data_IF_948864921509
#
_entry.id   IF_948864921509
#
_cell.length_a   1.000
_cell.length_b   1.000
_cell.length_c   1.000
_cell.angle_alpha   90.00
_cell.angle_beta   90.00
_cell.angle_gamma   90.00
#
_symmetry.space_group_name_H-M   'P 1'
#
loop_
_entity.id
_entity.type
_entity.pdbx_description
1 polymer ?
#
# COMPACT_ATOMS: atom_id res chain seq x y z
N UNK A 1 -22.80 17.43 -22.92
CA UNK A 1 -22.23 15.75 -22.68
C UNK A 1 -22.25 15.86 -21.17
N UNK A 2 -22.78 15.30 -20.66
CA UNK A 2 -22.63 15.01 -19.16
C UNK A 2 -20.95 14.51 -18.58
N UNK A 3 -20.26 15.00 -18.28
CA UNK A 3 -18.99 15.07 -17.83
C UNK A 3 -18.97 13.66 -17.08
N UNK A 4 -18.34 12.67 -17.80
CA UNK A 4 -18.22 11.22 -17.51
C UNK A 4 -16.85 11.18 -16.29
N UNK A 5 -17.27 11.29 -14.92
CA UNK A 5 -16.51 10.75 -13.92
C UNK A 5 -15.71 9.81 -14.18
N UNK A 6 -13.96 10.62 -14.34
CA UNK A 6 -13.07 9.48 -13.94
C UNK A 6 -12.85 8.95 -12.66
N UNK A 7 -12.58 7.61 -12.30
CA UNK A 7 -12.65 6.99 -11.44
C UNK A 7 -11.00 6.64 -11.32
N UNK A 8 -10.21 7.29 -10.16
CA UNK A 8 -9.54 6.34 -10.01
C UNK A 8 -9.41 5.16 -8.93
N UNK A 9 -8.83 3.62 -9.37
CA UNK A 9 -8.79 2.60 -8.63
C UNK A 9 -7.95 2.65 -7.66
N UNK A 10 -7.76 2.08 -6.37
CA UNK A 10 -6.54 1.98 -5.52
C UNK A 10 -6.97 0.09 -4.75
N UNK A 11 -5.48 -0.51 -3.88
CA UNK A 11 -6.13 -1.31 -3.41
C UNK A 11 -4.54 -1.56 -2.59
N UNK A 12 -4.67 -2.34 -1.00
CA UNK A 12 -4.08 -2.60 -0.26
C UNK A 12 -3.40 -3.59 -0.84
N UNK A 13 -1.98 -3.29 -1.34
CA UNK A 13 -1.43 -3.70 -2.30
C UNK A 13 -0.76 -5.11 -1.74
N UNK A 14 -0.62 -5.46 -0.02
CA UNK A 14 -0.34 -6.57 0.70
C UNK A 14 -1.37 -7.83 0.79
N UNK A 15 -2.32 -7.29 -0.02
CA UNK A 15 -3.31 -8.16 -0.29
C UNK A 15 -3.41 -9.22 -0.98
N UNK A 16 -2.09 -8.95 -2.02
CA UNK A 16 -2.05 -9.72 -3.78
C UNK A 16 -0.39 -9.97 -3.53
N UNK A 17 0.24 -10.19 -1.69
CA UNK A 17 1.52 -10.41 -2.12
C UNK A 17 1.78 -11.40 -1.34
N UNK A 18 2.03 -12.36 -1.59
CA UNK A 18 2.13 -13.58 0.15
C UNK A 18 3.37 -13.21 1.04
N UNK A 19 4.16 -12.85 0.13
CA UNK A 19 5.49 -12.56 1.24
C UNK A 19 5.18 -11.42 1.41
N UNK A 20 4.35 -10.56 1.10
CA UNK A 20 4.98 -9.18 1.10
C UNK A 20 6.13 -7.80 1.04
N UNK A 21 6.84 -8.48 0.34
CA UNK A 21 8.12 -7.89 -0.64
C UNK A 21 7.50 -6.17 -1.52
N UNK A 22 7.96 -5.36 -0.96
CA UNK A 22 7.69 -4.45 -2.12
C UNK A 22 7.60 -4.56 -3.44
N UNK A 23 8.48 -5.33 -3.98
CA UNK A 23 8.19 -6.15 -5.52
C UNK A 23 7.28 -6.75 -5.75
N UNK A 24 6.90 -7.86 -5.11
CA UNK A 24 5.63 -8.76 -5.10
C UNK A 24 4.22 -7.84 -5.15
N UNK A 25 4.21 -6.70 -4.59
CA UNK A 25 3.06 -5.90 -4.04
C UNK A 25 2.66 -5.10 -5.24
N UNK A 26 4.27 -4.47 -5.82
CA UNK A 26 4.07 -3.81 -7.01
C UNK A 26 4.27 -4.11 -8.10
N UNK A 27 4.45 -5.61 -8.86
CA UNK A 27 4.30 -6.13 -9.59
C UNK A 27 2.70 -6.34 -9.89
N UNK A 28 1.99 -7.26 -8.96
CA UNK A 28 0.48 -7.03 -8.98
C UNK A 28 -0.17 -5.78 -9.47
N UNK A 29 0.40 -5.11 -8.45
CA UNK A 29 -0.44 -3.02 -9.01
C UNK A 29 -0.37 -3.47 -10.69
N UNK A 30 0.82 -3.29 -10.83
CA UNK A 30 1.44 -2.82 -12.22
C UNK A 30 0.41 -3.98 -13.38
N UNK A 31 0.42 -4.99 -12.55
CA UNK A 31 -0.01 -5.69 -14.14
C UNK A 31 -1.71 -5.86 -14.01
N UNK A 32 -2.54 -5.19 -12.67
CA UNK A 32 -3.34 -4.63 -13.12
C UNK A 32 -4.15 -3.25 -13.70
N UNK A 33 -2.85 -2.57 -13.88
CA UNK A 33 -3.10 -1.56 -14.58
C UNK A 33 -3.22 -0.50 -13.37
N UNK A 34 -3.08 -0.40 -12.51
CA UNK A 34 -3.16 0.68 -11.26
C UNK A 34 -2.13 1.23 -11.02
N UNK A 35 -2.52 2.57 -10.72
CA UNK A 35 -1.29 3.48 -10.70
C UNK A 35 -1.83 4.08 -9.26
N UNK A 36 -2.21 3.93 -8.13
CA UNK A 36 -2.65 4.23 -6.97
C UNK A 36 -2.51 3.57 -6.02
N UNK A 37 -2.10 3.46 -4.91
CA UNK A 37 -2.48 2.28 -4.06
C UNK A 37 -2.51 2.82 -2.06
N UNK A 38 -2.47 1.81 -1.23
CA UNK A 38 -2.39 1.88 0.02
C UNK A 38 -1.40 1.09 0.40
N UNK A 39 -0.43 1.72 1.08
CA UNK A 39 0.64 0.76 1.30
C UNK A 39 -0.27 0.12 3.43
N UNK A 40 0.33 -0.70 3.24
CA UNK A 40 -0.28 -0.97 5.02
C UNK A 40 0.99 -2.20 5.50
N UNK A 41 1.02 -3.08 5.22
CA UNK A 41 2.34 -4.02 5.79
C UNK A 41 3.44 -4.21 4.13
N UNK A 42 4.27 -4.63 4.68
CA UNK A 42 6.10 -4.05 3.50
C UNK A 42 7.16 -4.53 3.73
N UNK A 43 7.36 -5.47 3.46
CA UNK A 43 8.94 -5.98 3.50
C UNK A 43 9.74 -5.23 2.07
N UNK A 44 10.47 -4.28 2.73
CA UNK A 44 11.11 -3.31 1.35
C UNK A 44 11.73 -3.60 0.73
N UNK A 45 13.06 -4.58 1.51
CA UNK A 45 14.15 -5.19 1.25
C UNK A 45 14.30 -6.57 1.20
N UNK A 46 12.96 -7.04 1.40
CA UNK A 46 13.31 -8.40 1.16
C UNK A 46 13.91 -9.25 2.06
N UNK A 47 13.85 -8.78 3.34
CA UNK A 47 14.45 -9.96 4.39
C UNK A 47 13.79 -10.67 5.05
N UNK A 48 12.55 -10.50 4.73
CA UNK A 48 11.39 -11.05 5.42
C UNK A 48 11.09 -10.49 6.81
N UNK A 49 11.50 -9.28 6.93
CA UNK A 49 10.82 -8.13 8.26
C UNK A 49 9.77 -7.29 7.37
N UNK A 50 8.68 -7.68 7.52
CA UNK A 50 7.63 -7.21 7.44
C UNK A 50 7.36 -6.04 8.26
N UNK A 51 7.03 -5.02 7.71
CA UNK A 51 6.98 -3.33 8.83
C UNK A 51 5.63 -2.84 8.14
N UNK A 52 4.78 -2.53 9.32
CA UNK A 52 3.72 -1.29 9.06
C UNK A 52 4.62 0.10 8.31
N UNK A 53 4.08 0.56 6.88
CA UNK A 53 4.74 1.43 6.46
C UNK A 53 5.29 2.71 7.30
N UNK A 54 4.28 3.35 8.52
CA UNK A 54 4.19 4.26 9.27
C UNK A 54 5.93 3.43 10.08
N UNK A 55 6.31 2.86 10.49
CA UNK A 55 7.60 2.13 11.21
C UNK A 55 8.50 2.01 10.12
N UNK A 56 8.83 2.08 9.08
CA UNK A 56 9.80 2.35 8.35
C UNK A 56 10.88 3.49 8.60
N UNK A 57 11.87 2.88 8.71
CA UNK A 57 13.01 3.86 8.92
C UNK A 57 13.08 4.69 7.49
N UNK A 58 14.08 5.90 7.25
CA UNK A 58 14.27 7.13 6.11
C UNK A 58 14.85 6.26 5.29
N UNK A 59 15.48 5.09 5.16
CA UNK A 59 16.66 4.68 4.06
C UNK A 59 15.43 3.47 3.73
N UNK A 60 14.42 3.11 4.63
CA UNK A 60 13.72 1.84 3.65
C UNK A 60 11.98 3.12 2.82
N UNK A 61 12.17 4.05 3.76
CA UNK A 61 11.09 5.06 3.04
C UNK A 61 11.87 5.57 1.44
N UNK A 62 13.17 5.56 1.79
CA UNK A 62 13.86 6.15 0.38
C UNK A 62 13.59 4.84 -0.88
N UNK A 63 13.74 3.71 -0.01
CA UNK A 63 13.86 2.76 -1.18
C UNK A 63 12.24 2.07 -1.81
N UNK A 64 11.70 2.45 -1.23
CA UNK A 64 10.02 2.02 -1.24
C UNK A 64 9.52 3.05 -2.35
N UNK A 65 9.85 4.66 -2.16
CA UNK A 65 9.61 5.84 -2.97
C UNK A 65 10.42 5.69 -4.67
N UNK A 66 11.50 4.57 -4.26
CA UNK A 66 12.55 4.48 -5.49
C UNK A 66 11.99 3.50 -6.38
N UNK A 67 11.06 2.79 -5.56
CA UNK A 67 10.35 1.12 -6.05
C UNK A 67 9.41 2.07 -6.65
N UNK A 68 8.34 2.58 -5.56
CA UNK A 68 7.11 3.26 -6.90
C UNK A 68 7.07 3.71 -7.97
N UNK A 69 8.86 4.90 -7.85
CA UNK A 69 8.73 5.61 -9.03
C UNK A 69 9.52 4.78 -10.02
N UNK A 70 9.63 3.25 -10.24
CA UNK A 70 10.16 2.43 -11.04
C UNK A 70 8.72 1.69 -11.74
N UNK A 71 7.94 1.49 -10.82
CA UNK A 71 6.84 0.83 -11.21
C UNK A 71 5.47 2.04 -11.71
N UNK A 72 5.21 3.03 -11.46
CA UNK A 72 4.41 3.82 -11.71
C UNK A 72 3.50 4.18 -10.83
N UNK A 73 3.78 4.07 -9.38
CA UNK A 73 2.66 4.46 -8.34
C UNK A 73 2.95 5.33 -7.68
N UNK A 74 1.74 5.67 -7.09
CA UNK A 74 1.44 7.00 -6.32
C UNK A 74 0.47 6.20 -4.88
N UNK A 75 0.61 6.89 -3.51
CA UNK A 75 0.27 6.41 -2.63
C UNK A 75 -1.38 7.44 -2.44
N UNK A 76 -2.32 7.08 -2.05
CA UNK A 76 -3.89 7.17 -2.04
C UNK A 76 -3.33 7.88 -0.59
N UNK A 77 -3.92 6.25 -0.09
CA UNK A 77 -3.78 6.75 1.86
C UNK A 77 -3.25 5.52 2.41
N UNK A 78 -2.71 5.50 3.55
CA UNK A 78 -2.49 4.88 4.62
C UNK A 78 -3.28 3.81 5.23
N UNK A 79 -3.35 2.84 4.64
CA UNK A 79 -4.02 1.33 5.85
C UNK A 79 -3.97 1.47 7.05
N UNK A 80 -4.71 1.67 8.21
CA UNK A 80 -4.59 1.33 9.31
C UNK A 80 -4.19 0.57 9.60
N UNK A 81 -3.04 0.11 10.75
CA UNK A 81 -2.78 -1.04 11.67
C UNK A 81 -3.56 -1.44 12.74
N UNK A 82 -4.94 -0.61 12.80
CA UNK A 82 -5.92 -0.69 13.97
C UNK A 82 -6.82 -1.67 13.07
N UNK A 83 -7.37 -2.28 13.75
CA UNK A 83 -8.53 -3.56 13.19
C UNK A 83 -10.12 -2.48 13.79
N UNK A 84 -10.82 -3.28 14.23
CA UNK A 84 -12.26 -2.63 15.02
C UNK A 84 -11.65 -2.66 16.65
N UNK A 85 -12.00 -0.73 16.66
CA UNK A 85 -11.79 -0.47 17.90
C UNK A 85 -12.67 0.12 18.23
N UNK A 86 -13.56 -0.36 19.37
CA UNK A 86 -14.69 1.33 19.99
C UNK A 86 -14.41 2.31 19.65
N UNK A 87 -14.82 3.43 19.47
CA UNK A 87 -14.53 4.79 19.44
C UNK A 87 -15.12 5.06 20.70
N UNK A 88 -16.18 4.70 21.32
CA UNK A 88 -17.04 4.66 22.55
C UNK A 88 -17.30 3.47 23.14
N UNK A 89 -16.84 3.68 24.59
CA UNK A 89 -17.20 2.07 25.09
C UNK A 89 -18.66 1.75 25.41
N UNK A 90 -19.19 1.25 24.63
CA UNK A 90 -20.84 1.05 24.19
C UNK A 90 -20.64 -0.30 23.89
N UNK A 91 -22.13 -1.11 24.07
CA UNK A 91 -21.84 -2.24 23.18
C UNK A 91 -23.02 -1.68 21.71
N UNK A 92 -22.54 -3.10 20.83
CA UNK A 92 -23.31 -2.23 19.90
C UNK A 92 -24.47 -2.99 19.04
#
# INVERSE_FOLDING_TARGET
MSQNPQIILSAFADEAANQKTAIEQFAVLAALGLTHYSPRFVDVTGSGAVKHVVDLDDAELGRLKELQDQYGLTVTSIGSRLGKVKLLDRED
#
